data_IF_276367037301
#
_entry.id   IF_276367037301
#
_cell.length_a   1.000
_cell.length_b   1.000
_cell.length_c   1.000
_cell.angle_alpha   90.00
_cell.angle_beta   90.00
_cell.angle_gamma   90.00
#
_symmetry.space_group_name_H-M   'P 1'
#
loop_
_entity.id
_entity.type
_entity.pdbx_description
1 polymer ?
#
# COMPACT_ATOMS: atom_id res chain seq x y z
N UNK A 1 14.53 15.15 3.60
CA UNK A 1 13.61 14.28 1.96
C UNK A 1 12.92 13.48 2.70
N UNK A 2 11.90 12.87 1.45
CA UNK A 2 11.05 11.49 2.34
C UNK A 2 11.24 10.68 0.30
N UNK A 3 11.31 9.59 0.67
CA UNK A 3 11.40 8.23 -0.11
C UNK A 3 10.69 7.89 -0.73
N UNK A 4 10.81 7.63 -1.62
CA UNK A 4 9.37 6.55 -2.76
C UNK A 4 9.53 5.91 -3.47
N UNK A 5 8.57 4.73 -3.45
CA UNK A 5 8.87 3.81 -4.34
C UNK A 5 7.80 4.01 -5.60
N UNK A 6 8.98 4.02 -6.89
CA UNK A 6 8.19 4.24 -8.26
C UNK A 6 7.37 3.48 -8.23
N UNK A 7 5.84 4.30 -8.88
CA UNK A 7 4.94 3.26 -9.37
C UNK A 7 3.90 2.93 -8.02
N UNK A 8 3.95 4.20 -7.24
CA UNK A 8 3.10 3.81 -6.21
C UNK A 8 2.02 4.56 -5.57
N UNK A 9 0.96 5.06 -5.34
CA UNK A 9 0.26 5.67 -4.63
C UNK A 9 0.03 6.00 -3.42
N UNK A 10 0.18 6.80 -3.02
CA UNK A 10 0.00 7.57 -1.28
C UNK A 10 -0.70 8.52 -1.22
N UNK A 11 -1.73 8.56 -2.05
CA UNK A 11 -2.95 10.04 -1.70
C UNK A 11 -2.86 10.95 -3.05
N UNK A 12 -3.34 12.36 -2.46
CA UNK A 12 -3.66 13.27 -3.19
C UNK A 12 -3.06 14.73 -2.95
N UNK A 13 -2.63 13.98 -1.67
CA UNK A 13 -1.63 15.13 -1.26
C UNK A 13 -0.42 15.91 -1.82
N UNK A 14 -0.26 17.02 -2.33
CA UNK A 14 1.39 17.60 -3.44
C UNK A 14 2.02 16.73 -3.02
N UNK A 15 2.83 16.89 -1.98
CA UNK A 15 3.70 16.14 -1.67
C UNK A 15 3.57 14.74 -1.86
N UNK A 16 2.42 14.34 -2.16
CA UNK A 16 2.65 12.81 -2.72
C UNK A 16 2.81 12.13 -3.72
N UNK A 17 2.36 13.58 -4.84
CA UNK A 17 2.10 13.50 -6.39
C UNK A 17 3.77 13.36 -6.94
N UNK A 18 3.64 12.83 -8.08
CA UNK A 18 5.08 13.54 -9.04
C UNK A 18 4.57 14.39 -9.86
N UNK A 19 5.97 14.84 -10.36
CA UNK A 19 5.91 16.08 -10.95
C UNK A 19 5.54 16.12 -12.20
N UNK A 20 5.33 14.78 -13.06
CA UNK A 20 4.18 14.82 -14.07
C UNK A 20 3.36 14.82 -14.26
N UNK A 21 2.59 14.91 -12.96
CA UNK A 21 0.83 15.18 -12.68
C UNK A 21 0.49 16.72 -12.90
N UNK A 22 -0.80 16.68 -13.61
CA UNK A 22 -1.43 18.14 -13.84
C UNK A 22 -1.46 18.84 -13.02
N UNK A 23 -0.92 19.88 -12.38
CA UNK A 23 -1.50 20.76 -11.16
C UNK A 23 -0.28 20.65 -9.64
N UNK A 24 0.88 19.91 -10.10
CA UNK A 24 1.38 19.72 -9.01
C UNK A 24 2.99 20.67 -9.11
N UNK A 25 3.29 21.28 -8.17
CA UNK A 25 4.25 22.42 -8.52
C UNK A 25 6.06 21.61 -8.29
N UNK A 26 6.79 22.15 -8.73
CA UNK A 26 8.08 21.89 -8.32
C UNK A 26 8.30 21.60 -7.21
N UNK A 27 7.96 22.85 -6.48
CA UNK A 27 8.66 22.71 -4.80
C UNK A 27 7.64 22.16 -3.95
N UNK A 28 7.02 21.46 -4.41
CA UNK A 28 6.17 20.64 -3.53
C UNK A 28 6.57 19.27 -3.33
N UNK A 29 7.27 18.70 -4.74
CA UNK A 29 7.34 17.69 -4.83
C UNK A 29 9.37 17.82 -4.70
N UNK A 30 10.09 18.80 -4.65
CA UNK A 30 11.41 18.85 -4.39
C UNK A 30 12.39 18.30 -3.48
N UNK A 31 11.75 17.89 -2.34
CA UNK A 31 11.94 17.09 -1.53
C UNK A 31 11.73 15.51 -1.29
N UNK A 32 11.16 15.22 -2.54
CA UNK A 32 10.75 13.56 -2.86
C UNK A 32 11.60 13.12 -3.42
N UNK A 33 12.74 12.11 -2.36
CA UNK A 33 13.57 10.73 -3.57
C UNK A 33 13.04 9.40 -4.35
N UNK A 34 13.46 9.51 -5.13
CA UNK A 34 12.32 7.72 -6.16
C UNK A 34 13.64 7.14 -6.12
N UNK A 35 12.73 5.39 -5.59
CA UNK A 35 13.47 4.29 -6.22
C UNK A 35 12.83 3.35 -6.76
N UNK A 36 13.34 2.18 -7.43
CA UNK A 36 12.27 0.84 -7.70
C UNK A 36 12.31 0.20 -6.50
N UNK A 37 10.89 -0.61 -6.03
CA UNK A 37 10.66 -1.62 -5.59
C UNK A 37 11.82 -3.09 -5.96
N UNK A 38 11.86 -3.46 -4.52
CA UNK A 38 13.15 -4.57 -5.04
C UNK A 38 14.40 -4.17 -5.06
N UNK A 39 14.85 -2.66 -5.55
CA UNK A 39 15.92 -2.43 -5.60
C UNK A 39 16.78 -1.83 -4.50
N UNK A 40 17.57 -2.82 -3.59
CA UNK A 40 17.41 -2.90 -2.35
C UNK A 40 19.75 -1.96 -2.49
N UNK A 41 19.90 -2.08 -3.40
CA UNK A 41 21.24 -1.51 -3.98
C UNK A 41 21.34 -0.27 -4.19
N UNK A 42 20.14 0.47 -5.27
CA UNK A 42 19.91 1.50 -5.06
C UNK A 42 18.96 2.15 -4.55
N UNK A 43 18.76 1.91 -3.00
CA UNK A 43 18.07 2.33 -1.77
C UNK A 43 18.96 2.47 -1.16
N UNK A 44 20.06 1.49 -0.80
CA UNK A 44 21.63 1.75 0.03
C UNK A 44 22.29 2.97 -0.70
N UNK A 45 22.34 2.93 -1.76
CA UNK A 45 22.93 3.77 -2.47
C UNK A 45 22.22 5.24 -2.03
N UNK A 46 20.96 5.65 -2.47
CA UNK A 46 19.85 6.89 -2.30
C UNK A 46 20.78 7.46 -0.58
N UNK A 47 20.44 6.34 0.31
CA UNK A 47 21.14 6.59 1.55
C UNK A 47 22.04 7.20 1.83
N UNK A 48 22.86 6.38 0.87
CA UNK A 48 24.42 7.31 1.35
C UNK A 48 24.65 8.42 0.79
N UNK A 49 24.13 9.04 -0.51
CA UNK A 49 24.15 10.08 -1.64
C UNK A 49 23.56 11.29 -0.65
N UNK A 50 22.60 10.46 0.38
CA UNK A 50 21.61 11.55 0.62
C UNK A 50 22.11 11.53 2.48
N UNK A 51 22.37 11.27 2.74
CA UNK A 51 22.95 10.78 4.13
C UNK A 51 22.88 12.15 5.26
N UNK A 52 21.63 11.83 6.42
CA UNK A 52 21.44 12.79 7.55
C UNK A 52 20.17 13.45 6.95
N UNK A 53 20.08 13.87 5.40
CA UNK A 53 19.41 14.77 4.88
C UNK A 53 17.71 13.77 4.80
N UNK A 54 17.64 12.28 4.63
CA UNK A 54 16.45 11.93 4.76
C UNK A 54 15.79 11.62 6.06
N UNK A 55 14.43 12.27 6.26
CA UNK A 55 13.47 12.37 7.36
C UNK A 55 12.87 10.67 7.35
N UNK A 56 12.17 10.07 6.46
CA UNK A 56 11.07 8.83 5.94
C UNK A 56 11.60 8.20 4.79
N UNK A 57 11.18 6.90 4.89
CA UNK A 57 10.29 6.12 3.99
C UNK A 57 9.00 6.08 3.62
N UNK A 58 8.38 6.35 2.77
CA UNK A 58 6.80 5.78 2.39
C UNK A 58 6.68 4.47 1.76
N UNK A 59 5.94 3.42 1.91
CA UNK A 59 5.77 2.57 1.12
C UNK A 59 4.59 1.42 1.43
N UNK A 60 4.30 1.41 0.39
CA UNK A 60 2.93 0.11 0.15
C UNK A 60 4.12 -1.22 0.46
N UNK A 61 3.52 -2.10 0.95
CA UNK A 61 3.87 -3.26 1.82
C UNK A 61 4.44 -4.17 0.47
N UNK A 62 4.20 -4.22 -0.78
CA UNK A 62 4.61 -4.87 -1.86
C UNK A 62 3.54 -4.21 -3.23
N UNK A 63 4.23 -4.27 -4.37
CA UNK A 63 3.70 -3.76 -5.69
C UNK A 63 2.22 -4.15 -5.88
N UNK A 64 0.88 -3.54 -5.69
CA UNK A 64 0.10 -3.72 -5.64
C UNK A 64 -0.70 -2.42 -6.63
N UNK A 65 -0.41 -2.32 -7.90
CA UNK A 65 -0.76 -1.35 -8.35
C UNK A 65 -2.31 -1.51 -9.40
N UNK A 66 -2.54 -0.57 -10.32
CA UNK A 66 -3.56 -0.83 -11.22
C UNK A 66 -3.64 -0.97 -12.30
N UNK A 67 -2.01 -1.21 -13.05
CA UNK A 67 -1.69 -1.07 -14.68
C UNK A 67 -0.78 -2.34 -14.77
N UNK A 68 -0.10 -2.78 -13.81
CA UNK A 68 0.86 -3.56 -13.94
C UNK A 68 1.12 -4.86 -12.85
N UNK A 69 1.00 -6.05 -13.16
CA UNK A 69 1.32 -6.90 -12.67
C UNK A 69 1.67 -6.49 -11.06
N UNK A 70 0.92 -7.36 -10.06
CA UNK A 70 1.50 -7.46 -8.69
C UNK A 70 2.60 -8.12 -8.34
N UNK A 71 3.79 -7.65 -7.54
CA UNK A 71 4.46 -8.70 -7.09
C UNK A 71 5.35 -8.31 -5.75
N UNK A 72 5.66 -9.56 -5.07
CA UNK A 72 5.57 -9.47 -3.65
C UNK A 72 7.34 -9.06 -3.47
N UNK A 73 7.67 -8.56 -2.12
CA UNK A 73 9.40 -8.33 -1.69
C UNK A 73 10.23 -9.60 -2.08
N UNK A 74 11.27 -9.35 -2.75
CA UNK A 74 11.95 -10.44 -2.43
C UNK A 74 12.54 -10.51 -1.19
N UNK A 75 12.79 -12.28 -1.30
CA UNK A 75 13.02 -12.66 0.26
C UNK A 75 14.16 -12.12 1.02
N UNK A 76 13.17 -11.41 2.74
CA UNK A 76 14.71 -10.80 3.52
C UNK A 76 14.16 -9.01 2.97
N UNK A 77 13.69 -8.36 1.62
CA UNK A 77 13.87 -7.02 1.32
C UNK A 77 13.82 -6.32 2.68
N UNK A 78 12.47 -6.60 3.16
CA UNK A 78 11.77 -5.72 4.57
C UNK A 78 12.78 -6.10 5.40
N UNK A 79 13.64 -6.62 5.68
CA UNK A 79 14.22 -6.59 7.05
C UNK A 79 15.85 -5.88 6.75
N UNK A 80 15.89 -5.62 5.42
CA UNK A 80 16.92 -4.85 5.33
C UNK A 80 16.47 -3.93 4.73
N UNK A 81 16.11 -3.27 4.41
CA UNK A 81 14.77 -2.22 4.47
C UNK A 81 14.57 -1.28 6.06
N UNK A 82 14.16 -2.07 6.85
CA UNK A 82 14.27 -1.64 8.26
C UNK A 82 14.98 -1.64 8.90
N UNK A 83 16.61 -2.22 8.71
CA UNK A 83 17.64 -2.20 9.06
C UNK A 83 18.53 -0.81 8.72
N UNK A 84 18.52 -0.57 7.19
CA UNK A 84 19.02 0.48 6.70
C UNK A 84 18.53 1.97 7.25
N UNK A 85 16.80 2.08 7.75
CA UNK A 85 16.31 2.85 8.12
C UNK A 85 16.38 3.24 9.43
N UNK A 86 17.13 1.68 10.60
CA UNK A 86 16.91 2.10 11.65
C UNK A 86 18.83 2.68 12.30
N UNK A 87 19.86 1.90 10.92
CA UNK A 87 20.90 2.66 11.00
C UNK A 87 21.18 4.25 10.54
N UNK A 88 20.66 4.76 9.85
CA UNK A 88 20.26 6.26 9.46
C UNK A 88 19.18 7.14 10.43
N UNK A 89 18.77 6.28 11.28
CA UNK A 89 17.59 7.28 12.13
C UNK A 89 16.54 7.18 10.85
N UNK A 90 15.84 6.82 9.90
CA UNK A 90 15.39 7.17 9.00
C UNK A 90 13.23 6.68 9.41
N UNK A 91 12.47 7.38 9.61
CA UNK A 91 11.28 6.45 9.81
C UNK A 91 10.11 5.59 8.68
N UNK A 92 10.79 4.59 8.99
CA UNK A 92 9.77 3.86 8.34
C UNK A 92 8.29 3.83 7.90
N UNK A 93 7.54 4.26 7.18
CA UNK A 93 6.38 4.57 7.20
C UNK A 93 5.53 3.71 6.17
N UNK A 94 4.49 2.10 6.81
CA UNK A 94 3.87 1.50 5.47
C UNK A 94 2.23 2.15 5.33
N UNK A 95 2.40 2.12 3.95
CA UNK A 95 0.97 2.54 3.62
C UNK A 95 0.17 1.45 3.50
N UNK A 96 -0.51 1.16 4.74
CA UNK A 96 -1.71 -0.40 4.58
C UNK A 96 -3.06 -0.17 4.46
N UNK A 97 -3.22 1.46 3.93
CA UNK A 97 -4.71 1.85 3.07
C UNK A 97 -5.44 0.89 2.35
N UNK A 98 -4.48 0.26 1.64
CA UNK A 98 -5.31 -1.00 0.49
C UNK A 98 -4.68 -2.25 0.79
N UNK A 99 -3.87 -2.71 1.58
CA UNK A 99 -3.66 -3.81 1.40
C UNK A 99 -3.86 -4.31 3.29
N UNK A 100 -3.97 -3.77 4.45
CA UNK A 100 -4.10 -3.65 5.65
C UNK A 100 -5.46 -4.59 5.66
N UNK A 101 -5.40 -5.80 6.56
CA UNK A 101 -6.35 -6.44 7.35
C UNK A 101 -6.84 -7.83 6.43
N UNK A 102 -6.03 -7.71 4.73
CA UNK A 102 -5.99 -8.25 3.67
C UNK A 102 -5.11 -9.84 3.92
N UNK A 103 -3.70 -9.51 4.66
CA UNK A 103 -3.07 -10.07 4.66
C UNK A 103 -2.96 -10.49 6.02
N UNK A 104 -2.98 -10.04 7.04
CA UNK A 104 -3.12 -9.78 8.33
C UNK A 104 -3.73 -9.07 9.17
N UNK A 105 -4.82 -9.34 10.13
CA UNK A 105 -5.42 -8.53 11.30
C UNK A 105 -4.54 -7.30 12.21
N UNK A 106 -3.22 -7.52 12.14
CA UNK A 106 -2.04 -6.87 12.75
C UNK A 106 -1.02 -5.80 12.16
N UNK A 107 -1.41 -6.10 10.46
CA UNK A 107 -0.36 -5.19 9.63
C UNK A 107 0.01 -6.10 8.73
N UNK A 108 0.23 -5.51 7.45
CA UNK A 108 0.88 -6.25 6.61
C UNK A 108 2.79 -5.76 6.86
N UNK A 109 3.02 -4.96 7.75
CA UNK A 109 4.58 -5.34 8.74
C UNK A 109 4.45 -6.70 9.20
N UNK A 110 3.63 -7.16 10.16
CA UNK A 110 3.44 -8.11 10.70
C UNK A 110 3.26 -9.43 10.06
N UNK A 111 3.01 -9.40 8.83
CA UNK A 111 3.08 -10.37 7.72
C UNK A 111 4.10 -10.73 7.01
N UNK A 112 4.77 -9.28 6.31
CA UNK A 112 6.45 -10.04 6.31
C UNK A 112 7.10 -9.93 7.42
N UNK A 113 6.92 -9.86 8.51
CA UNK A 113 7.95 -10.25 9.45
C UNK A 113 9.14 -9.02 9.62
N UNK A 114 8.51 -7.82 9.92
CA UNK A 114 9.24 -6.32 10.33
C UNK A 114 8.33 -6.23 10.82
N UNK A 115 8.69 -4.60 11.68
CA UNK A 115 8.23 -3.59 12.18
C UNK A 115 8.12 -2.51 11.78
N UNK A 116 7.15 -1.42 11.43
CA UNK A 116 7.30 0.01 10.56
C UNK A 116 6.85 0.49 11.69
N UNK A 117 7.25 2.19 11.69
CA UNK A 117 7.93 2.92 12.53
C UNK A 117 6.05 3.70 12.95
N UNK A 118 5.66 3.79 11.78
CA UNK A 118 4.44 4.61 11.36
C UNK A 118 3.67 3.14 10.25
N UNK A 119 2.45 2.59 10.47
CA UNK A 119 1.39 2.22 9.44
C UNK A 119 0.54 3.02 9.48
N UNK A 120 -0.40 3.24 8.29
CA UNK A 120 -1.56 3.99 7.77
C UNK A 120 -2.95 2.88 7.43
N UNK A 121 -3.51 3.17 8.33
CA UNK A 121 -5.17 2.10 7.30
C UNK A 121 -6.10 2.78 7.20
N UNK A 122 -6.70 2.85 6.25
CA UNK A 122 -8.38 2.91 5.89
C UNK A 122 -9.21 1.79 5.08
N UNK A 123 -9.76 2.36 4.05
CA UNK A 123 -10.70 1.46 3.19
C UNK A 123 -11.74 0.09 3.98
N UNK A 124 -10.21 -0.92 4.54
CA UNK A 124 -11.62 -2.15 5.13
C UNK A 124 -11.38 -1.49 6.58
N UNK A 125 -11.00 -0.89 7.26
CA UNK A 125 -11.08 -0.49 8.57
C UNK A 125 -12.55 -0.07 8.95
N UNK A 126 -13.29 0.70 7.83
CA UNK A 126 -14.80 0.92 8.25
C UNK A 126 -15.49 0.41 6.99
N UNK A 127 -15.16 -0.26 6.19
CA UNK A 127 -15.54 -0.87 5.37
C UNK A 127 -16.91 0.26 4.17
N UNK A 128 -16.40 1.16 3.88
CA UNK A 128 -17.45 1.93 3.54
C UNK A 128 -17.69 3.45 3.96
N UNK A 129 -17.35 3.62 5.12
CA UNK A 129 -17.31 4.45 6.26
C UNK A 129 -15.86 5.31 6.24
N UNK A 130 -15.89 6.76 6.44
CA UNK A 130 -14.81 7.28 6.35
C UNK A 130 -14.19 7.54 7.43
N UNK A 131 -13.04 6.85 7.83
CA UNK A 131 -12.00 6.76 9.09
C UNK A 131 -10.92 6.46 8.50
N UNK A 132 -10.07 6.80 9.11
CA UNK A 132 -8.65 6.32 8.81
C UNK A 132 -7.76 6.43 10.40
N UNK A 133 -6.74 5.20 10.03
CA UNK A 133 -5.98 5.59 11.25
C UNK A 133 -4.50 5.55 11.07
N UNK A 134 -3.69 6.26 11.67
CA UNK A 134 -1.91 5.99 12.01
C UNK A 134 -1.69 5.69 13.18
N UNK A 135 -1.46 4.90 13.06
CA UNK A 135 -0.55 3.78 14.52
C UNK A 135 0.87 3.84 14.22
N UNK A 136 1.68 3.51 15.21
CA UNK A 136 2.46 4.02 15.18
C UNK A 136 3.84 3.42 16.99
N UNK A 137 4.90 3.45 16.66
CA UNK A 137 5.55 3.41 17.92
C UNK A 137 5.12 4.57 19.09
N UNK A 138 5.31 4.01 20.27
CA UNK A 138 5.40 4.80 21.84
C UNK A 138 6.01 6.25 21.56
N UNK A 139 7.33 6.33 21.01
CA UNK A 139 8.12 7.11 21.05
C UNK A 139 7.79 8.10 20.12
N UNK A 140 7.05 7.99 19.20
CA UNK A 140 6.66 9.21 17.77
C UNK A 140 5.26 9.55 18.67
N UNK A 141 4.67 9.30 19.51
CA UNK A 141 3.22 9.56 20.12
C UNK A 141 3.22 10.97 20.61
N UNK A 142 4.10 11.58 20.81
CA UNK A 142 3.90 13.23 21.44
C UNK A 142 4.39 14.02 20.41
N UNK A 143 4.99 13.56 18.86
CA UNK A 143 5.01 14.48 17.74
C UNK A 143 3.53 14.86 17.26
N UNK A 144 2.80 13.99 17.46
CA UNK A 144 1.19 13.92 16.63
C UNK A 144 0.54 14.83 16.95
N UNK A 145 0.82 15.09 18.78
CA UNK A 145 0.35 16.61 19.75
C UNK A 145 0.93 17.95 19.29
N UNK A 146 2.39 17.88 18.56
CA UNK A 146 2.47 19.43 17.91
C UNK A 146 2.03 19.98 16.66
N UNK A 147 1.24 18.96 15.86
CA UNK A 147 0.81 18.74 14.51
C UNK A 147 -0.66 19.54 15.00
N UNK A 148 -0.93 20.66 14.70
CA UNK A 148 -2.25 21.22 13.88
C UNK A 148 -3.01 20.61 12.76
N UNK A 149 -3.72 19.76 13.26
CA UNK A 149 -4.22 18.74 11.78
C UNK A 149 -5.86 18.55 12.34
N UNK A 150 -6.73 19.55 11.95
CA UNK A 150 -8.50 18.96 11.79
C UNK A 150 -8.89 19.04 10.89
N UNK A 151 -10.22 18.49 11.76
CA UNK A 151 -11.20 18.78 10.15
C UNK A 151 -12.74 18.76 10.69
N UNK A 152 -14.12 19.18 10.11
CA UNK A 152 -15.00 19.42 10.79
C UNK A 152 -15.87 18.10 11.13
N UNK A 153 -15.66 17.05 10.50
CA UNK A 153 -15.95 15.75 10.63
C UNK A 153 -15.27 14.44 11.39
N UNK A 154 -14.56 14.87 12.06
CA UNK A 154 -12.93 13.73 12.35
C UNK A 154 -13.50 13.09 13.55
N UNK A 155 -14.32 13.77 14.34
CA UNK A 155 -14.73 13.27 15.91
C UNK A 155 -16.19 12.75 15.41
N UNK A 156 -16.33 12.37 14.29
CA UNK A 156 -17.93 11.32 13.84
C UNK A 156 -17.86 10.17 14.29
N UNK A 157 -19.02 9.88 15.06
CA UNK A 157 -19.16 8.85 16.13
C UNK A 157 -19.33 7.71 15.10
N UNK A 158 -20.19 7.50 14.19
CA UNK A 158 -20.70 6.82 13.11
C UNK A 158 -19.85 6.46 12.52
N UNK A 159 -18.55 6.72 11.70
CA UNK A 159 -17.38 5.99 11.55
C UNK A 159 -16.37 5.16 12.18
N UNK A 160 -16.30 5.40 13.41
CA UNK A 160 -15.66 4.80 14.41
C UNK A 160 -16.80 3.29 14.92
N UNK A 161 -17.72 3.77 14.89
CA UNK A 161 -18.76 2.56 15.88
C UNK A 161 -18.52 1.85 14.59
N UNK A 162 -19.00 1.81 13.16
CA UNK A 162 -18.45 0.98 12.12
C UNK A 162 -17.15 0.27 12.07
N UNK A 163 -15.55 1.07 12.42
CA UNK A 163 -14.48 0.60 12.49
C UNK A 163 -14.62 -0.49 13.85
N UNK A 164 -15.54 0.10 14.33
CA UNK A 164 -15.26 -1.32 15.84
C UNK A 164 -16.01 -2.36 15.36
N UNK A 165 -17.02 -2.20 15.03
CA UNK A 165 -17.97 -3.40 14.31
C UNK A 165 -17.33 -4.22 13.24
N UNK A 166 -16.53 -3.73 12.24
CA UNK A 166 -15.58 -4.12 11.47
C UNK A 166 -14.71 -5.11 11.57
N UNK A 167 -13.71 -4.18 12.54
CA UNK A 167 -12.38 -5.32 12.99
C UNK A 167 -13.08 -6.23 13.70
N UNK A 168 -14.00 -5.99 14.89
CA UNK A 168 -14.62 -7.26 15.76
C UNK A 168 -15.37 -8.55 14.25
N UNK A 169 -16.00 -8.18 13.09
CA UNK A 169 -16.41 -9.25 12.54
C UNK A 169 -15.09 -9.62 11.52
N UNK A 170 -14.26 -9.02 11.59
CA UNK A 170 -12.93 -9.53 10.64
C UNK A 170 -12.20 -10.33 11.93
N UNK A 171 -11.88 -10.14 13.35
CA UNK A 171 -11.44 -11.24 14.28
C UNK A 171 -12.32 -12.65 14.20
N UNK A 172 -13.58 -11.85 14.25
CA UNK A 172 -14.22 -13.56 14.35
C UNK A 172 -14.51 -14.10 12.79
N UNK A 173 -14.36 -13.77 11.92
CA UNK A 173 -14.73 -14.90 10.27
C UNK A 173 -13.11 -15.39 10.05
N UNK A 174 -11.73 -14.73 11.15
CA UNK A 174 -10.27 -14.92 10.45
C UNK A 174 -10.67 -14.33 8.62
N UNK A 175 -10.68 -12.81 8.46
CA UNK A 175 -10.74 -12.27 7.16
C UNK A 175 -9.66 -12.58 6.45
N UNK A 176 -8.35 -12.71 6.83
CA UNK A 176 -7.14 -13.00 5.87
C UNK A 176 -7.39 -14.09 5.30
N UNK A 177 -7.80 -15.36 6.16
CA UNK A 177 -7.73 -16.35 5.56
C UNK A 177 -8.70 -16.67 4.68
N UNK A 178 -9.98 -16.64 5.25
CA UNK A 178 -11.26 -16.16 4.31
C UNK A 178 -11.05 -15.30 2.90
N UNK A 179 -10.34 -14.19 2.80
CA UNK A 179 -10.36 -13.51 1.73
C UNK A 179 -9.20 -14.45 0.52
N UNK A 180 -8.06 -14.68 1.30
CA UNK A 180 -7.35 -15.87 0.44
C UNK A 180 -8.27 -16.81 -0.37
N UNK A 181 -8.73 -17.36 0.29
CA UNK A 181 -10.03 -18.51 0.32
C UNK A 181 -10.48 -18.30 -1.24
N UNK A 182 -11.64 -17.24 -0.71
CA UNK A 182 -12.75 -16.44 -1.77
C UNK A 182 -11.68 -15.73 -2.95
N UNK A 183 -11.02 -14.97 -2.66
CA UNK A 183 -9.54 -14.72 -3.74
C UNK A 183 -9.06 -15.38 -5.10
N UNK A 184 -8.91 -16.73 -4.29
CA UNK A 184 -8.51 -18.01 -5.19
C UNK A 184 -9.20 -18.79 -5.79
N UNK A 185 -10.70 -19.00 -5.44
CA UNK A 185 -11.63 -19.56 -5.81
C UNK A 185 -11.75 -18.97 -7.10
N UNK A 186 -12.34 -17.50 -6.96
CA UNK A 186 -12.34 -15.86 -7.89
C UNK A 186 -11.57 -16.12 -9.15
N UNK A 187 -9.86 -16.02 -8.72
CA UNK A 187 -8.95 -15.77 -9.88
C UNK A 187 -8.82 -17.04 -10.67
N UNK A 188 -8.70 -18.30 -10.17
CA UNK A 188 -8.82 -19.39 -10.43
C UNK A 188 -10.24 -19.47 -11.58
N UNK A 189 -11.33 -19.32 -11.08
CA UNK A 189 -12.47 -19.48 -12.54
C UNK A 189 -12.38 -18.53 -12.53
N UNK A 190 -12.21 -17.18 -12.47
CA UNK A 190 -11.59 -16.10 -13.92
C UNK A 190 -10.87 -17.00 -14.85
N UNK A 191 -9.84 -17.06 -14.48
CA UNK A 191 -8.53 -17.41 -15.21
C UNK A 191 -8.89 -19.04 -16.57
N UNK A 192 -9.63 -19.61 -15.85
CA UNK A 192 -10.29 -20.57 -16.60
C UNK A 192 -11.17 -20.18 -17.37
N UNK A 193 -12.17 -19.36 -17.03
CA UNK A 193 -13.67 -19.03 -17.90
C UNK A 193 -13.05 -17.96 -19.11
N UNK A 194 -11.65 -17.49 -18.85
CA UNK A 194 -11.22 -16.96 -20.10
C UNK A 194 -10.26 -17.92 -20.91
N UNK A 195 -9.34 -18.78 -20.41
CA UNK A 195 -9.39 -19.91 -21.32
C UNK A 195 -10.46 -20.41 -22.02
N UNK A 196 -11.47 -21.17 -21.23
CA UNK A 196 -12.71 -21.39 -22.32
C UNK A 196 -13.13 -20.69 -23.16
N UNK A 197 -12.94 -19.37 -23.62
CA UNK A 197 -13.32 -18.22 -24.35
C UNK A 197 -11.85 -17.87 -25.65
N UNK A 198 -10.82 -18.82 -25.13
CA UNK A 198 -9.73 -18.10 -25.90
C UNK A 198 -9.26 -16.78 -25.42
N UNK A 199 -9.04 -16.64 -24.10
CA UNK A 199 -8.31 -15.63 -23.43
C UNK A 199 -7.23 -16.05 -22.25
N UNK A 200 -6.40 -15.51 -22.52
CA UNK A 200 -5.18 -15.48 -21.82
C UNK A 200 -5.06 -15.30 -20.41
N UNK A 201 -6.05 -14.88 -19.20
CA UNK A 201 -5.73 -14.22 -18.07
C UNK A 201 -5.02 -14.64 -17.36
N UNK A 202 -3.97 -13.57 -16.46
CA UNK A 202 -3.52 -13.67 -15.65
C UNK A 202 -3.57 -13.06 -14.25
N UNK A 203 -3.69 -13.85 -13.50
CA UNK A 203 -4.12 -13.33 -12.28
C UNK A 203 -2.24 -12.89 -10.79
N UNK A 204 -2.16 -11.99 -10.77
CA UNK A 204 -1.05 -11.56 -10.00
C UNK A 204 -1.21 -11.04 -8.57
N UNK A 205 -0.22 -10.79 -7.35
CA UNK A 205 -0.17 -10.70 -6.41
C UNK A 205 -1.19 -11.86 -5.15
N UNK A 206 -1.47 -11.00 -4.46
CA UNK A 206 -2.30 -11.75 -3.11
C UNK A 206 -3.81 -12.05 -3.90
N UNK A 207 -4.14 -12.90 -3.85
CA UNK A 207 -5.66 -13.40 -3.54
C UNK A 207 -6.51 -12.67 -3.41
N UNK A 208 -6.12 -11.92 -2.34
CA UNK A 208 -7.74 -10.81 -1.64
C UNK A 208 -6.89 -9.23 -2.05
N UNK A 209 -6.38 -9.17 -3.12
CA UNK A 209 -5.51 -8.08 -4.05
C UNK A 209 -5.18 -8.24 -5.30
N UNK A 210 -5.47 -8.94 -5.73
CA UNK A 210 -4.89 -9.57 -7.21
C UNK A 210 -5.27 -8.20 -7.88
N UNK A 211 -4.35 -8.42 -8.95
CA UNK A 211 -4.41 -8.18 -10.68
C UNK A 211 -4.86 -9.00 -11.23
N UNK A 212 -5.59 -8.30 -12.66
CA UNK A 212 -6.09 -9.39 -13.01
C UNK A 212 -5.77 -8.59 -14.52
N UNK A 213 -5.79 -9.14 -15.88
CA UNK A 213 -5.01 -8.58 -16.88
C UNK A 213 -5.61 -10.01 -18.34
N UNK A 214 -4.85 -9.17 -19.52
CA UNK A 214 -5.22 -10.18 -20.75
C UNK A 214 -3.51 -10.22 -20.96
N UNK A 215 -2.73 -11.30 -20.87
CA UNK A 215 -1.33 -11.62 -21.34
C UNK A 215 -1.11 -11.08 -22.55
N UNK A 216 -1.67 -11.07 -23.56
CA UNK A 216 -1.47 -10.63 -24.86
C UNK A 216 -1.98 -9.24 -25.34
N UNK A 217 -2.29 -8.50 -24.21
CA UNK A 217 -2.95 -6.96 -24.30
C UNK A 217 -1.34 -6.15 -23.77
N UNK A 218 -0.89 -5.70 -24.19
CA UNK A 218 0.31 -4.79 -23.89
C UNK A 218 -0.10 -3.28 -23.68
N UNK A 219 -1.55 -2.69 -25.04
CA UNK A 219 -1.60 -1.88 -24.83
C UNK A 219 -2.49 -1.39 -23.60
N UNK A 220 -3.40 -2.37 -22.80
CA UNK A 220 -4.22 -2.25 -22.22
C UNK A 220 -5.72 -2.43 -22.80
N UNK A 221 -5.89 -1.99 -24.08
CA UNK A 221 -7.10 -1.72 -24.68
C UNK A 221 -7.94 -2.50 -24.73
N UNK A 222 -7.74 -3.87 -24.60
CA UNK A 222 -8.75 -5.07 -24.67
C UNK A 222 -9.37 -5.15 -23.05
N UNK A 223 -8.28 -4.76 -21.76
CA UNK A 223 -8.70 -4.61 -20.47
C UNK A 223 -9.53 -3.36 -20.45
N UNK A 224 -8.94 -2.19 -21.19
CA UNK A 224 -10.31 -0.94 -20.92
C UNK A 224 -11.31 -1.60 -21.15
N UNK A 225 -11.72 -2.18 -22.52
CA UNK A 225 -13.24 -2.56 -23.30
C UNK A 225 -13.72 -3.55 -22.07
N UNK A 226 -13.11 -4.59 -21.76
CA UNK A 226 -13.73 -5.47 -20.95
C UNK A 226 -14.14 -4.66 -19.28
N UNK A 227 -13.09 -3.71 -18.76
CA UNK A 227 -13.67 -3.30 -17.63
C UNK A 227 -15.27 -2.29 -17.76
N UNK A 228 -14.72 -1.60 -19.27
CA UNK A 228 -16.19 -0.84 -20.04
C UNK A 228 -17.08 -1.27 -19.78
N UNK A 229 -17.18 -2.87 -20.15
CA UNK A 229 -18.41 -3.84 -20.25
C UNK A 229 -19.18 -4.32 -19.09
N UNK A 230 -18.51 -4.40 -18.13
CA UNK A 230 -18.63 -4.94 -16.71
C UNK A 230 -19.04 -3.98 -15.90
#
# INVERSE_FOLDING_TARGET
KIVFFNGYYHGVSPWTQKLDYSGVLEEEVANNLYVNFNDYPALEKLFSDYKGEIAGLIAQPYMHGNFNDNFFPDEGYWQKVRKLCDDNGVVLIIDDVRAGFRMDLAGSDHYFGFKADLICFCKALANGYNVSALCGRESLKDVVSGITFTGSYWMSAVPFAAGIACINKMKKLNTPKLFDELGRELTTGLVKAGQEHGFHLIASGMPSLFYLRIADDDSLMLHQEWVADM
#
